data_IF_554486915403
#
_entry.id   IF_554486915403
#
_cell.length_a   1.000
_cell.length_b   1.000
_cell.length_c   1.000
_cell.angle_alpha   90.00
_cell.angle_beta   90.00
_cell.angle_gamma   90.00
#
_symmetry.space_group_name_H-M   'P 1'
#
loop_
_entity.id
_entity.type
_entity.pdbx_description
1 polymer ?
#
# COMPACT_ATOMS: atom_id res chain seq x y z
N UNK A 1 10.29 27.55 -39.46
CA UNK A 1 11.00 26.66 -38.46
C UNK A 1 12.72 26.95 -39.00
N UNK A 2 13.40 27.90 -37.98
CA UNK A 2 14.46 28.39 -38.30
C UNK A 2 15.77 27.26 -37.45
N UNK A 3 15.21 25.72 -36.53
CA UNK A 3 16.05 24.99 -36.11
C UNK A 3 15.22 23.80 -36.41
N UNK A 4 16.18 23.20 -37.78
CA UNK A 4 15.79 21.83 -37.79
C UNK A 4 16.52 21.03 -37.67
N UNK A 5 17.32 19.75 -37.07
CA UNK A 5 18.25 18.91 -36.74
C UNK A 5 18.04 17.55 -37.49
N UNK A 6 18.82 17.01 -38.48
CA UNK A 6 18.37 15.42 -38.63
C UNK A 6 18.41 15.06 -37.17
N UNK A 7 17.47 13.62 -37.21
CA UNK A 7 17.19 13.24 -36.04
C UNK A 7 16.74 11.42 -36.29
N UNK A 8 17.69 10.69 -35.40
CA UNK A 8 17.37 9.14 -36.54
C UNK A 8 15.86 8.73 -35.69
N UNK A 9 14.92 8.52 -36.73
CA UNK A 9 13.79 7.81 -36.27
C UNK A 9 13.58 6.54 -35.03
N UNK A 10 14.85 6.01 -35.00
CA UNK A 10 14.76 5.10 -33.66
C UNK A 10 14.49 5.45 -32.39
N UNK A 11 15.47 6.79 -32.38
CA UNK A 11 15.52 7.88 -30.77
C UNK A 11 13.96 8.33 -30.58
N UNK A 12 13.26 8.52 -31.68
CA UNK A 12 11.91 8.93 -31.52
C UNK A 12 10.67 7.89 -30.58
N UNK A 13 11.06 6.83 -31.57
CA UNK A 13 10.41 5.28 -31.08
C UNK A 13 10.53 5.26 -30.33
N UNK A 14 12.16 5.37 -29.19
CA UNK A 14 12.27 4.81 -27.84
C UNK A 14 12.09 6.01 -26.84
N UNK A 15 12.08 7.06 -27.01
CA UNK A 15 12.11 8.05 -25.94
C UNK A 15 10.55 8.50 -25.96
N UNK A 16 9.62 8.33 -27.32
CA UNK A 16 8.05 8.61 -27.25
C UNK A 16 7.72 7.39 -27.55
N UNK A 17 7.07 6.33 -27.13
CA UNK A 17 6.45 5.34 -27.82
C UNK A 17 5.28 5.13 -27.99
N UNK A 18 4.70 6.30 -27.52
CA UNK A 18 3.04 6.40 -27.43
C UNK A 18 2.90 7.20 -28.82
N UNK A 19 3.79 8.23 -29.41
CA UNK A 19 3.54 8.91 -29.99
C UNK A 19 3.92 8.89 -31.43
N UNK A 20 5.46 7.96 -31.35
CA UNK A 20 5.80 7.70 -32.62
C UNK A 20 6.29 6.05 -32.95
N UNK A 21 5.84 5.60 -34.19
CA UNK A 21 6.25 4.15 -34.30
C UNK A 21 6.82 4.03 -35.57
N UNK A 22 8.03 2.73 -35.42
CA UNK A 22 8.28 2.65 -37.16
C UNK A 22 7.75 1.87 -37.70
N UNK A 23 7.76 1.98 -38.87
CA UNK A 23 7.20 0.69 -40.24
C UNK A 23 8.21 0.06 -40.51
N UNK A 24 8.82 -0.90 -40.11
CA UNK A 24 9.97 -1.61 -40.88
C UNK A 24 9.55 -2.61 -41.84
N UNK A 25 9.90 -2.38 -43.01
CA UNK A 25 9.73 -3.12 -43.95
C UNK A 25 9.96 -4.96 -43.93
N UNK A 26 8.74 -5.53 -44.01
CA UNK A 26 8.97 -6.97 -43.57
C UNK A 26 8.45 -7.45 -42.67
N UNK A 27 8.62 -6.82 -41.04
CA UNK A 27 7.34 -6.77 -39.93
C UNK A 27 6.13 -6.50 -40.51
N UNK A 28 5.29 -8.01 -39.90
CA UNK A 28 3.85 -7.85 -39.66
C UNK A 28 3.54 -6.98 -39.23
N UNK A 29 2.13 -6.41 -39.18
CA UNK A 29 1.37 -5.44 -38.24
C UNK A 29 0.53 -7.10 -36.76
N UNK A 30 0.60 -8.07 -37.32
CA UNK A 30 0.30 -8.98 -36.39
C UNK A 30 2.03 -9.09 -35.40
N UNK A 31 2.94 -9.10 -35.68
CA UNK A 31 3.98 -9.10 -34.89
C UNK A 31 4.38 -8.04 -33.90
N UNK A 32 4.35 -6.86 -34.76
CA UNK A 32 4.02 -5.77 -33.35
C UNK A 32 2.90 -5.88 -31.91
N UNK A 33 1.75 -6.34 -33.02
CA UNK A 33 0.63 -6.65 -31.59
C UNK A 33 1.38 -7.85 -31.03
N UNK A 34 2.01 -9.07 -31.31
CA UNK A 34 2.85 -9.50 -30.48
C UNK A 34 3.61 -8.97 -29.30
N UNK A 35 4.34 -7.84 -29.99
CA UNK A 35 5.46 -7.70 -29.13
C UNK A 35 4.60 -6.43 -28.33
N UNK A 36 3.81 -6.07 -28.71
CA UNK A 36 3.23 -4.99 -27.72
C UNK A 36 1.63 -5.70 -26.76
N UNK A 37 2.22 -6.70 -26.88
CA UNK A 37 1.19 -8.03 -25.95
C UNK A 37 1.79 -8.31 -24.81
N UNK A 38 3.05 -9.15 -25.14
CA UNK A 38 4.14 -9.39 -24.58
C UNK A 38 4.72 -8.36 -23.83
N UNK A 39 4.75 -7.08 -24.24
CA UNK A 39 5.13 -5.50 -23.26
C UNK A 39 4.69 -5.81 -22.29
N UNK A 40 2.90 -5.77 -22.66
CA UNK A 40 2.37 -5.24 -21.89
C UNK A 40 1.72 -6.85 -20.62
N UNK A 41 2.01 -7.93 -20.93
CA UNK A 41 2.21 -8.83 -20.05
C UNK A 41 2.90 -9.21 -19.30
N UNK A 42 4.24 -8.69 -19.38
CA UNK A 42 5.16 -8.27 -18.84
C UNK A 42 4.88 -7.26 -17.58
N UNK A 43 4.93 -6.24 -18.17
CA UNK A 43 4.51 -4.99 -16.77
C UNK A 43 3.70 -5.47 -16.23
N UNK A 44 2.55 -6.12 -16.25
CA UNK A 44 1.36 -6.72 -15.31
C UNK A 44 1.88 -8.00 -14.32
N UNK A 45 2.77 -8.26 -15.24
CA UNK A 45 3.65 -9.32 -14.10
C UNK A 45 4.53 -8.84 -13.16
N UNK A 46 5.10 -7.40 -13.39
CA UNK A 46 6.00 -7.06 -12.65
C UNK A 46 5.22 -6.12 -11.43
N UNK A 47 3.98 -5.39 -11.76
CA UNK A 47 3.38 -4.85 -11.18
C UNK A 47 2.41 -6.02 -10.22
N UNK A 48 1.83 -6.97 -10.55
CA UNK A 48 1.53 -8.08 -9.44
C UNK A 48 2.18 -8.41 -8.14
N UNK A 49 3.84 -8.70 -8.60
CA UNK A 49 4.43 -8.53 -7.74
C UNK A 49 4.84 -7.80 -7.37
N UNK A 50 4.52 -6.33 -7.57
CA UNK A 50 5.46 -5.12 -6.39
C UNK A 50 3.92 -4.78 -5.92
N UNK A 51 2.93 -5.33 -6.07
CA UNK A 51 1.85 -5.11 -5.03
C UNK A 51 1.78 -5.90 -4.35
N UNK A 52 1.94 -7.67 -4.85
CA UNK A 52 1.89 -8.53 -3.53
C UNK A 52 3.14 -7.83 -2.15
N UNK A 53 4.64 -7.34 -2.89
CA UNK A 53 5.46 -6.87 -1.76
C UNK A 53 4.75 -5.96 -1.16
N UNK A 54 4.06 -4.84 -1.83
CA UNK A 54 3.42 -4.03 -0.88
C UNK A 54 2.66 -4.64 0.18
N UNK A 55 1.87 -5.46 -0.19
CA UNK A 55 0.49 -6.17 0.83
C UNK A 55 1.02 -6.71 1.93
N UNK A 56 2.20 -7.80 1.75
CA UNK A 56 2.84 -8.23 2.77
C UNK A 56 3.67 -7.01 3.99
N UNK A 57 4.40 -6.36 3.60
CA UNK A 57 4.76 -5.32 4.04
C UNK A 57 4.16 -4.14 4.68
N UNK A 58 2.77 -4.01 4.55
CA UNK A 58 1.65 -3.51 4.95
C UNK A 58 0.76 -4.35 5.87
N UNK A 59 0.54 -5.95 5.98
CA UNK A 59 0.29 -6.28 6.68
C UNK A 59 1.55 -7.06 7.97
N UNK A 60 2.47 -7.00 7.57
CA UNK A 60 3.44 -6.62 8.92
C UNK A 60 3.66 -5.62 9.24
N UNK A 61 3.51 -4.60 9.36
CA UNK A 61 3.56 -3.12 9.45
C UNK A 61 2.34 -2.70 10.29
N UNK A 62 0.86 -3.58 9.57
CA UNK A 62 -0.41 -3.37 10.73
C UNK A 62 -0.50 -4.55 11.95
N UNK A 63 0.45 -5.47 11.51
CA UNK A 63 0.27 -6.81 12.76
C UNK A 63 1.23 -6.02 13.85
N UNK A 64 3.19 -4.98 13.78
CA UNK A 64 3.56 -4.72 14.22
C UNK A 64 2.69 -3.16 15.06
N UNK A 65 2.44 -3.10 14.65
CA UNK A 65 1.10 -1.38 15.08
C UNK A 65 0.65 -2.15 15.95
N UNK A 66 -0.50 -3.33 15.67
CA UNK A 66 -1.25 -3.83 16.67
C UNK A 66 -0.86 -4.16 18.12
N UNK A 67 0.15 -4.90 17.86
CA UNK A 67 1.02 -5.62 19.01
C UNK A 67 1.62 -4.60 19.91
N UNK A 68 2.06 -3.31 19.49
CA UNK A 68 2.78 -2.22 19.68
C UNK A 68 1.63 -1.63 20.71
N UNK A 69 0.40 -1.63 20.00
CA UNK A 69 -0.51 -0.55 20.71
C UNK A 69 -1.42 -1.43 22.06
N UNK A 70 -1.41 -2.88 21.36
CA UNK A 70 -1.67 -3.52 23.09
C UNK A 70 -0.81 -3.55 23.91
N UNK A 71 0.58 -3.58 23.53
CA UNK A 71 1.22 -3.46 24.81
C UNK A 71 1.42 -2.19 25.35
N UNK A 72 1.23 -1.28 25.44
CA UNK A 72 0.73 0.25 25.72
C UNK A 72 -0.50 0.29 26.02
N UNK A 73 -1.66 -0.04 26.02
CA UNK A 73 -2.96 -0.43 26.64
C UNK A 73 -2.73 -1.01 27.48
N UNK A 74 -1.95 -2.64 27.85
CA UNK A 74 -1.60 -2.98 28.81
C UNK A 74 -0.95 -2.91 29.99
N UNK A 75 -0.19 -1.28 29.59
CA UNK A 75 1.04 -0.40 30.25
C UNK A 75 -0.27 0.31 31.16
N UNK A 76 -0.94 1.17 30.40
CA UNK A 76 -1.87 2.32 31.36
C UNK A 76 -2.73 1.40 32.66
N UNK A 77 -2.15 1.60 33.82
CA UNK A 77 -3.04 1.44 35.09
C UNK A 77 -4.03 2.73 35.00
N UNK A 78 -5.11 2.13 34.28
CA UNK A 78 -6.31 3.09 34.36
C UNK A 78 -6.86 3.06 35.62
N UNK A 79 -7.06 4.33 36.34
CA UNK A 79 -7.48 4.36 37.83
C UNK A 79 -8.79 4.18 37.53
N UNK A 80 -9.34 2.85 38.63
CA UNK A 80 -11.16 2.35 38.51
C UNK A 80 -11.04 1.26 37.80
N UNK A 81 -10.19 1.11 36.83
CA UNK A 81 -9.81 -0.41 36.07
C UNK A 81 -10.09 -1.84 37.19
N UNK A 82 -10.93 -2.62 37.12
CA UNK A 82 -10.46 -3.53 37.73
C UNK A 82 -10.43 -5.10 36.95
N UNK A 83 -9.00 -5.74 37.60
CA UNK A 83 -8.82 -6.74 36.21
C UNK A 83 -9.66 -8.03 36.53
N UNK A 84 -9.72 -8.87 35.53
CA UNK A 84 -11.21 -10.03 35.57
C UNK A 84 -10.78 -10.81 36.46
N UNK A 85 -11.96 -10.81 37.54
CA UNK A 85 -11.44 -11.37 39.05
C UNK A 85 -11.22 -10.79 40.31
N UNK A 86 -10.76 -9.79 40.34
CA UNK A 86 -10.83 -8.71 41.55
C UNK A 86 -12.49 -8.25 42.46
N UNK A 87 -12.68 -8.85 43.28
CA UNK A 87 -13.82 -8.29 44.27
C UNK A 87 -14.25 -7.03 44.44
N UNK A 88 -15.49 -6.44 43.88
CA UNK A 88 -15.75 -5.24 44.21
C UNK A 88 -15.13 -4.78 45.80
N UNK A 89 -14.63 -3.45 46.07
CA UNK A 89 -14.56 -2.99 47.16
C UNK A 89 -15.85 -2.31 47.36
N UNK A 90 -16.65 -2.57 48.44
CA UNK A 90 -17.78 -2.18 48.67
C UNK A 90 -17.50 -0.91 49.61
N UNK A 91 -18.64 0.06 48.56
CA UNK A 91 -18.77 1.59 48.24
C UNK A 91 -19.36 1.80 49.80
N UNK A 92 -18.28 2.08 50.88
CA UNK A 92 -18.82 2.77 51.77
C UNK A 92 -19.69 3.91 52.37
N UNK A 93 -20.83 4.30 51.80
CA UNK A 93 -21.39 5.52 51.61
C UNK A 93 -21.63 5.64 53.20
N UNK A 94 -20.94 6.62 53.77
CA UNK A 94 -21.23 7.37 55.05
C UNK A 94 -23.01 7.53 55.62
N UNK A 95 -23.40 6.83 56.31
CA UNK A 95 -24.52 6.86 57.19
C UNK A 95 -24.62 8.54 57.51
N UNK A 96 -25.64 8.90 56.65
CA UNK A 96 -26.50 10.21 56.93
C UNK A 96 -27.18 10.27 58.28
N UNK A 97 -26.85 11.18 59.42
CA UNK A 97 -28.15 10.53 60.78
C UNK A 97 -29.15 11.98 60.13
N UNK A 98 -30.26 10.94 59.80
CA UNK A 98 -31.51 11.63 60.01
C UNK A 98 -31.90 12.19 61.02
N UNK A 99 -32.07 13.23 61.83
CA UNK A 99 -32.60 13.37 63.45
C UNK A 99 -33.82 13.70 63.17
N UNK A 100 -34.35 13.70 64.45
CA UNK A 100 -35.75 13.78 64.54
C UNK A 100 -36.46 15.28 64.83
#
# INVERSE_FOLDING_TARGET
MQCVSAVEPEWLAELGPMFFSIKMAGTTRAEARRQQSEHKKEMESQMAQVEEIRRKRREDEEAKRSEKRDAERGAIVTPGMRPAGAKATPARTPRRHVGL
#
